data_IF_079290929615
#
_entry.id   IF_079290929615
#
_cell.length_a   1.000
_cell.length_b   1.000
_cell.length_c   1.000
_cell.angle_alpha   90.00
_cell.angle_beta   90.00
_cell.angle_gamma   90.00
#
_symmetry.space_group_name_H-M   'P 1'
#
loop_
_entity.id
_entity.type
_entity.pdbx_description
1 polymer ?
#
# COMPACT_ATOMS: atom_id res chain seq x y z
N UNK A 1 -38.01 16.44 -7.62
CA UNK A 1 -36.95 16.07 -7.09
C UNK A 1 -35.80 15.89 -7.69
N UNK A 2 -35.20 16.52 -6.94
CA UNK A 2 -33.08 16.25 -6.40
C UNK A 2 -33.13 15.33 -6.47
N UNK A 3 -32.18 14.80 -7.45
CA UNK A 3 -31.36 13.53 -7.10
C UNK A 3 -30.15 13.83 -6.54
N UNK A 4 -30.24 13.38 -5.43
CA UNK A 4 -28.86 13.36 -4.46
C UNK A 4 -27.73 12.53 -5.35
N UNK A 5 -26.96 13.05 -5.90
CA UNK A 5 -25.25 12.64 -6.51
C UNK A 5 -24.60 12.21 -4.74
N UNK A 6 -24.92 11.10 -5.27
CA UNK A 6 -23.98 9.94 -3.97
C UNK A 6 -22.79 9.71 -4.80
N UNK A 7 -21.73 11.05 -4.22
CA UNK A 7 -20.43 11.02 -4.05
C UNK A 7 -20.15 9.40 -3.88
N UNK A 8 -19.38 8.64 -4.91
CA UNK A 8 -18.71 6.96 -3.89
C UNK A 8 -18.18 7.91 -2.86
N UNK A 9 -17.61 7.56 -1.98
CA UNK A 9 -16.50 7.68 -1.72
C UNK A 9 -15.29 6.69 -1.55
N UNK A 10 -14.83 6.88 -2.71
CA UNK A 10 -13.72 5.86 -2.94
C UNK A 10 -12.52 6.13 -1.57
N UNK A 11 -12.64 4.57 -1.06
CA UNK A 11 -11.59 4.49 -0.40
C UNK A 11 -10.18 4.26 -0.59
N UNK A 12 -9.50 5.62 -0.34
CA UNK A 12 -7.90 4.73 -0.92
C UNK A 12 -6.75 4.34 0.08
N UNK A 13 -6.33 2.90 0.06
CA UNK A 13 -4.90 2.53 0.18
C UNK A 13 -4.06 2.97 -0.21
N UNK A 14 -3.01 2.60 1.16
CA UNK A 14 -1.09 2.97 0.44
C UNK A 14 -1.07 1.58 0.19
N UNK A 15 0.16 1.23 -0.81
CA UNK A 15 1.01 0.26 -1.60
C UNK A 15 2.81 0.49 -1.04
N UNK A 16 2.90 -0.53 -0.37
CA UNK A 16 4.38 0.16 0.09
C UNK A 16 5.20 -1.45 -0.70
N UNK A 17 6.06 -1.00 -1.39
CA UNK A 17 7.27 -2.14 -1.47
C UNK A 17 8.05 -2.29 -0.45
N UNK A 18 8.12 -3.00 0.65
CA UNK A 18 8.55 -2.84 1.74
C UNK A 18 10.09 -3.27 1.81
N UNK A 19 10.78 -4.13 0.69
CA UNK A 19 11.90 -4.58 0.59
C UNK A 19 13.07 -3.53 0.51
N UNK A 20 12.88 -2.47 -0.19
CA UNK A 20 13.76 -1.63 -0.13
C UNK A 20 12.94 -0.01 -0.23
N UNK A 21 12.02 0.41 0.46
CA UNK A 21 11.30 1.30 0.88
C UNK A 21 12.45 1.81 2.29
N UNK A 22 13.03 2.94 1.80
CA UNK A 22 13.63 4.30 3.07
C UNK A 22 12.87 4.36 3.85
N UNK A 23 11.37 4.93 3.39
CA UNK A 23 10.12 5.66 4.08
C UNK A 23 9.38 4.96 4.92
N UNK A 24 9.18 3.65 5.08
CA UNK A 24 8.37 3.33 5.94
C UNK A 24 7.86 3.92 7.09
N UNK A 25 8.40 4.45 7.83
CA UNK A 25 7.53 4.99 8.98
C UNK A 25 7.11 6.42 8.73
N UNK A 26 7.57 6.89 7.75
CA UNK A 26 6.87 8.27 7.45
C UNK A 26 5.44 8.04 6.38
N UNK A 27 5.55 7.01 5.80
CA UNK A 27 4.25 6.65 5.40
C UNK A 27 3.20 6.54 6.39
N UNK A 28 3.66 5.13 7.00
CA UNK A 28 2.67 5.05 7.86
C UNK A 28 2.31 6.06 9.38
N UNK A 29 2.76 6.97 9.71
CA UNK A 29 2.81 8.61 9.92
C UNK A 29 1.48 9.23 9.57
N UNK A 30 1.79 9.25 7.73
CA UNK A 30 1.15 10.10 7.24
C UNK A 30 -0.23 9.27 6.86
N UNK A 31 -0.56 7.87 7.00
CA UNK A 31 -1.22 7.08 6.61
C UNK A 31 -2.17 7.35 7.71
N UNK A 32 -1.66 7.25 8.93
CA UNK A 32 -2.57 7.12 10.21
C UNK A 32 -3.16 8.73 10.74
N UNK A 33 -2.56 9.84 10.19
CA UNK A 33 -3.32 11.04 10.34
C UNK A 33 -4.49 11.17 9.26
N UNK A 34 -4.54 10.49 8.04
CA UNK A 34 -6.00 10.44 7.10
C UNK A 34 -6.55 8.90 7.68
N UNK A 35 -6.41 7.73 8.26
CA UNK A 35 -6.69 6.87 8.69
C UNK A 35 -6.71 6.10 7.21
N UNK A 36 -6.04 5.89 6.79
CA UNK A 36 -5.75 5.34 5.42
C UNK A 36 -5.38 3.71 5.60
N UNK A 37 -5.68 2.79 5.55
CA UNK A 37 -5.37 1.23 5.03
C UNK A 37 -4.15 1.70 3.84
N UNK A 38 -2.74 0.55 4.91
CA UNK A 38 -1.78 0.33 4.59
C UNK A 38 -1.08 -0.63 4.01
N UNK A 39 -0.67 -1.27 3.10
CA UNK A 39 -0.17 -2.35 2.79
C UNK A 39 1.40 -2.50 3.01
N UNK A 40 1.77 -3.11 3.72
CA UNK A 40 3.45 -3.60 3.23
C UNK A 40 3.93 -4.46 2.76
N UNK A 41 4.06 -4.74 1.68
CA UNK A 41 4.43 -5.67 0.68
C UNK A 41 5.80 -6.22 1.19
N UNK A 42 6.61 -7.44 1.35
CA UNK A 42 7.45 -8.14 1.19
C UNK A 42 7.61 -9.44 1.23
N UNK A 43 9.55 -9.71 -0.08
CA UNK A 43 9.35 -11.12 0.14
C UNK A 43 10.02 -11.58 1.59
N UNK A 44 9.99 -11.11 2.22
CA UNK A 44 10.25 -11.28 3.60
C UNK A 44 11.36 -10.33 4.67
N UNK A 45 11.54 -10.55 5.81
CA UNK A 45 12.66 -9.95 6.30
C UNK A 45 11.78 -8.97 7.05
N UNK A 46 10.48 -8.52 6.90
CA UNK A 46 9.79 -7.08 7.90
C UNK A 46 8.60 -8.29 8.91
N UNK A 47 9.35 -7.07 10.17
CA UNK A 47 8.13 -7.73 11.47
C UNK A 47 7.21 -7.12 11.12
N UNK A 48 5.75 -8.36 11.05
CA UNK A 48 4.43 -7.77 10.93
C UNK A 48 4.04 -6.18 12.68
N UNK A 49 3.12 -5.82 11.42
CA UNK A 49 2.38 -4.23 11.91
C UNK A 49 1.76 -4.93 13.45
N UNK A 50 1.57 -4.21 14.30
CA UNK A 50 0.28 -4.89 15.39
C UNK A 50 -0.57 -3.74 15.20
N UNK A 51 -0.70 -2.73 13.98
CA UNK A 51 -1.48 -1.96 13.94
C UNK A 51 -2.65 -2.19 12.92
N UNK A 52 -4.06 -1.68 13.44
CA UNK A 52 -4.60 -2.96 12.45
C UNK A 52 -5.16 -2.38 11.44
N UNK A 53 -4.60 -0.53 11.14
CA UNK A 53 -4.96 -0.37 9.60
C UNK A 53 -3.75 -0.64 8.75
N UNK A 54 -2.44 -1.12 9.17
CA UNK A 54 -1.14 -1.88 8.95
C UNK A 54 -1.53 -3.28 8.37
N UNK A 55 -1.75 -3.73 6.83
CA UNK A 55 -1.89 -4.95 6.74
C UNK A 55 0.15 -5.36 6.63
N UNK A 56 0.59 -7.02 6.89
CA UNK A 56 1.58 -7.07 6.08
C UNK A 56 1.47 -7.97 5.02
N UNK A 57 2.00 -8.15 4.27
CA UNK A 57 1.66 -8.90 3.03
C UNK A 57 3.31 -9.11 2.89
N UNK A 58 3.21 -11.08 3.24
CA UNK A 58 4.73 -11.57 2.92
C UNK A 58 4.05 -12.82 0.99
N UNK A 59 5.39 -11.86 0.14
CA UNK A 59 4.96 -12.53 -1.26
C UNK A 59 6.17 -13.79 -1.34
N UNK A 60 6.01 -14.30 -2.22
CA UNK A 60 7.12 -15.61 -2.35
C UNK A 60 8.18 -15.16 -2.77
N UNK A 61 9.53 -15.05 -2.04
CA UNK A 61 11.04 -15.18 -2.37
C UNK A 61 11.10 -15.02 -4.03
N UNK A 62 11.27 -13.83 -4.22
CA UNK A 62 11.60 -13.37 -6.23
C UNK A 62 12.29 -11.68 -6.27
N UNK A 63 12.65 -11.71 -7.38
CA UNK A 63 12.41 -10.74 -7.88
C UNK A 63 11.65 -9.70 -8.69
N UNK A 64 11.39 -8.23 -7.99
CA UNK A 64 10.06 -7.51 -8.16
C UNK A 64 8.76 -8.63 -7.83
N UNK A 65 8.86 -9.25 -6.77
CA UNK A 65 8.00 -10.45 -6.34
C UNK A 65 6.82 -9.19 -5.10
N UNK A 66 7.36 -8.42 -4.83
CA UNK A 66 6.29 -7.55 -3.59
C UNK A 66 6.01 -6.52 -5.41
N UNK A 67 6.60 -5.91 -6.22
CA UNK A 67 5.96 -5.03 -7.43
C UNK A 67 5.00 -5.98 -8.28
N UNK A 68 5.05 -6.86 -8.76
CA UNK A 68 4.11 -7.61 -9.32
C UNK A 68 2.90 -7.71 -8.70
N UNK A 69 3.00 -8.00 -7.05
CA UNK A 69 1.65 -8.16 -6.58
C UNK A 69 1.22 -6.73 -6.17
N UNK A 70 1.81 -5.70 -5.87
CA UNK A 70 1.41 -4.49 -5.92
C UNK A 70 0.99 -4.24 -7.37
N UNK A 71 1.09 -4.52 -8.26
CA UNK A 71 0.23 -4.22 -9.68
C UNK A 71 -0.96 -4.86 -10.31
N UNK A 72 -1.15 -6.04 -9.53
CA UNK A 72 -1.74 -6.84 -9.28
C UNK A 72 -3.42 -6.59 -8.62
N UNK A 73 -2.62 -5.85 -7.66
CA UNK A 73 -4.09 -5.87 -6.51
C UNK A 73 -3.99 -3.68 -6.12
N UNK A 74 -3.40 -3.22 -7.00
CA UNK A 74 -3.55 -1.79 -7.03
C UNK A 74 -4.71 -1.80 -7.88
N UNK A 75 -5.59 -0.49 -7.33
CA UNK A 75 -6.66 0.12 -7.89
C UNK A 75 -6.54 1.73 -8.67
N UNK A 76 -7.47 2.34 -9.35
CA UNK A 76 -7.50 3.76 -9.48
C UNK A 76 -7.63 4.56 -7.84
N UNK A 77 -7.07 5.43 -8.23
CA UNK A 77 -6.74 6.45 -6.93
C UNK A 77 -5.99 5.82 -5.63
N UNK A 78 -5.68 4.89 -5.66
CA UNK A 78 -4.69 4.21 -4.51
C UNK A 78 -3.19 4.91 -4.81
N UNK A 79 -2.31 4.74 -3.74
CA UNK A 79 -1.16 5.34 -3.69
C UNK A 79 0.14 4.40 -3.88
N UNK A 80 1.12 3.62 -4.64
CA UNK A 80 2.24 3.36 -4.50
C UNK A 80 3.34 3.76 -3.82
N UNK A 81 3.82 3.14 -3.26
CA UNK A 81 5.32 3.98 -2.31
C UNK A 81 6.36 2.42 -2.98
N UNK A 82 6.89 2.67 -3.90
CA UNK A 82 8.18 2.25 -4.69
C UNK A 82 9.18 3.12 -5.18
N UNK A 83 10.90 2.11 -4.89
CA UNK A 83 11.69 3.25 -5.52
C UNK A 83 11.60 2.90 -7.28
N UNK A 84 10.99 1.76 -7.54
CA UNK A 84 11.24 1.68 -8.63
C UNK A 84 10.35 2.39 -9.96
N UNK A 85 10.97 2.76 -10.92
CA UNK A 85 10.36 3.89 -12.50
C UNK A 85 10.85 3.07 -13.46
N UNK A 86 10.20 2.59 -14.47
CA UNK A 86 8.51 2.19 -13.87
C UNK A 86 8.45 0.48 -12.56
N UNK A 87 7.33 0.73 -12.42
CA UNK A 87 7.11 -0.45 -11.24
C UNK A 87 7.60 -1.84 -11.97
N UNK A 88 8.53 -2.29 -11.62
CA UNK A 88 9.76 -3.11 -12.00
C UNK A 88 8.66 -4.57 -13.04
#
# INVERSE_FOLDING_TARGET
MAARIQGSSVVVEIYIDADACPVKDEVLRVAARHGLKTRMVSDGGIRPSRDPMVETVIVTQGADAADDWIAEHIAAHDICVTNDIPLA
#
